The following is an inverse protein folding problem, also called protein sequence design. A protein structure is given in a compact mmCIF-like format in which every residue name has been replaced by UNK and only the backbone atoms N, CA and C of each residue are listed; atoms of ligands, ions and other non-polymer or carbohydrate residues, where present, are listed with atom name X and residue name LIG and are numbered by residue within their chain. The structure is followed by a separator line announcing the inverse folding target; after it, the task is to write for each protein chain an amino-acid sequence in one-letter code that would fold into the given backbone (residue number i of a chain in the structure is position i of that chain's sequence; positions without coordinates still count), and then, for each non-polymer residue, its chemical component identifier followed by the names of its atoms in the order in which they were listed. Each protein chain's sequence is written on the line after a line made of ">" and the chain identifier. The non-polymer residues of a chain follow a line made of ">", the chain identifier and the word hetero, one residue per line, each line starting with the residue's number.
data_IF_542793867918
#
_entry.id   IF_542793867918
#
_cell.length_a   1.000
_cell.length_b   1.000
_cell.length_c   1.000
_cell.angle_alpha   90.00
_cell.angle_beta   90.00
_cell.angle_gamma   90.00
#
_symmetry.space_group_name_H-M   'P 1'
#
loop_
_entity.id
_entity.type
_entity.pdbx_description
1 polymer ?
#
# COMPACT_ATOMS: atom_id res chain seq x y z
N UNK A 1 7.42 -0.15 -6.86
CA UNK A 1 5.52 0.46 -7.08
C UNK A 1 5.65 -0.14 -8.71
N UNK A 2 4.28 -0.46 -9.03
CA UNK A 2 3.69 -1.35 -10.00
C UNK A 2 2.65 -0.76 -10.15
N UNK A 3 2.11 0.03 -11.08
CA UNK A 3 0.96 0.58 -11.43
C UNK A 3 0.55 0.18 -12.98
N UNK A 4 -0.82 -0.43 -12.87
CA UNK A 4 -1.33 -0.60 -14.56
C UNK A 4 -2.42 0.18 -14.63
N UNK A 5 -2.49 1.35 -15.68
CA UNK A 5 -3.34 1.92 -15.85
C UNK A 5 -4.30 2.33 -17.42
N UNK A 6 -4.89 1.59 -17.23
CA UNK A 6 -5.60 1.13 -19.09
C UNK A 6 -4.88 0.54 -19.42
N UNK A 7 -4.42 -0.31 -19.16
CA UNK A 7 -3.09 -1.46 -19.66
C UNK A 7 -1.98 -1.21 -20.04
N UNK A 8 -1.65 0.22 -19.60
CA UNK A 8 -0.06 0.31 -19.44
C UNK A 8 0.29 0.31 -18.31
N UNK A 9 2.00 -0.10 -18.23
CA UNK A 9 2.15 -0.42 -16.91
C UNK A 9 3.19 0.13 -16.43
N UNK A 10 3.35 1.08 -15.51
CA UNK A 10 5.01 1.99 -15.30
C UNK A 10 5.14 1.08 -13.82
N UNK A 11 6.10 0.87 -13.99
CA UNK A 11 6.98 0.20 -12.49
C UNK A 11 8.32 1.39 -12.34
N UNK A 12 8.45 1.64 -11.16
CA UNK A 12 9.00 2.71 -10.15
C UNK A 12 9.86 2.47 -9.16
N UNK A 13 10.84 2.06 -9.14
CA UNK A 13 11.77 1.18 -7.91
C UNK A 13 13.40 2.14 -7.82
N UNK A 14 13.39 2.04 -6.30
CA UNK A 14 14.30 3.09 -5.71
C UNK A 14 15.34 2.37 -5.27
N UNK A 15 16.81 2.37 -4.87
CA UNK A 15 17.39 1.98 -4.56
C UNK A 15 18.59 3.10 -4.20
N UNK A 16 18.47 3.03 -2.73
CA UNK A 16 19.33 3.56 -1.40
C UNK A 16 20.68 2.81 -1.25
N UNK A 17 21.86 3.40 -1.27
CA UNK A 17 22.87 2.46 -1.02
C UNK A 17 23.54 3.00 0.36
N UNK A 18 23.08 4.13 0.93
CA UNK A 18 23.23 4.89 1.87
C UNK A 18 24.48 6.20 1.64
N UNK A 19 24.61 6.47 0.53
CA UNK A 19 25.67 7.61 -0.32
C UNK A 19 24.79 8.05 -1.11
N UNK A 20 23.94 7.47 -2.04
CA UNK A 20 22.86 8.06 -2.90
C UNK A 20 21.82 7.11 -3.34
N UNK A 21 20.56 8.06 -3.76
CA UNK A 21 19.11 7.30 -3.68
C UNK A 21 19.13 7.24 -5.15
N UNK A 22 18.85 6.50 -6.10
CA UNK A 22 18.63 6.03 -7.57
C UNK A 22 17.09 5.29 -8.17
N UNK A 23 16.55 6.60 -8.74
CA UNK A 23 15.35 6.17 -8.65
C UNK A 23 15.22 5.46 -10.39
N UNK A 24 14.71 4.56 -10.67
CA UNK A 24 14.51 3.58 -11.87
C UNK A 24 13.19 3.65 -12.43
N UNK A 25 12.76 3.87 -13.93
CA UNK A 25 11.08 4.26 -14.25
C UNK A 25 11.19 3.00 -15.41
N UNK A 26 10.46 1.95 -15.64
CA UNK A 26 10.63 1.53 -16.55
C UNK A 26 8.72 1.29 -16.98
N UNK A 27 8.36 1.90 -18.02
CA UNK A 27 6.96 2.11 -18.96
C UNK A 27 6.97 1.36 -20.05
N UNK A 28 6.15 1.77 -20.81
CA UNK A 28 5.91 1.07 -22.50
C UNK A 28 7.25 2.43 -23.27
N UNK A 29 7.29 3.29 -22.61
CA UNK A 29 8.51 4.13 -23.64
C UNK A 29 9.54 3.39 -23.40
N UNK A 30 9.82 3.03 -22.23
CA UNK A 30 11.44 2.20 -22.06
C UNK A 30 11.68 2.29 -20.87
N UNK A 31 12.98 2.14 -20.42
CA UNK A 31 13.47 2.16 -19.17
C UNK A 31 14.69 3.20 -19.40
N UNK A 32 14.62 4.26 -17.62
CA UNK A 32 14.90 5.43 -17.48
C UNK A 32 15.45 5.57 -15.91
N UNK A 33 16.68 5.64 -15.71
CA UNK A 33 17.41 5.97 -14.40
C UNK A 33 17.56 7.40 -14.43
N UNK A 34 17.06 8.13 -12.92
CA UNK A 34 17.43 9.60 -12.37
C UNK A 34 18.63 9.07 -11.05
N UNK A 35 20.13 9.42 -11.54
CA UNK A 35 21.12 8.77 -10.23
C UNK A 35 21.19 10.16 -9.87
N UNK A 36 21.05 9.56 -8.37
CA UNK A 36 21.22 10.76 -7.01
C UNK A 36 20.30 11.58 -7.18
N UNK A 37 18.87 10.92 -6.96
CA UNK A 37 17.84 11.63 -6.71
C UNK A 37 17.58 12.34 -5.61
N UNK A 38 16.70 13.88 -5.48
CA UNK A 38 16.01 14.33 -4.44
C UNK A 38 14.89 13.47 -4.32
N UNK A 39 14.34 13.00 -5.35
CA UNK A 39 13.06 12.25 -5.40
C UNK A 39 12.64 11.33 -4.29
N UNK A 40 12.01 10.95 -3.36
CA UNK A 40 11.51 10.21 -2.56
C UNK A 40 10.21 8.81 -3.15
N UNK A 41 10.22 8.27 -3.21
CA UNK A 41 9.11 6.99 -3.65
C UNK A 41 7.87 7.22 -2.19
N UNK A 42 6.96 7.01 -1.91
CA UNK A 42 6.30 6.99 -1.14
C UNK A 42 6.22 5.48 -0.84
N UNK A 43 6.42 5.30 0.27
CA UNK A 43 6.41 3.77 0.31
C UNK A 43 4.58 3.28 0.90
N UNK A 44 4.79 2.19 0.00
CA UNK A 44 3.68 1.37 0.54
C UNK A 44 3.54 0.81 1.81
N UNK A 45 3.25 1.38 2.60
CA UNK A 45 3.40 0.57 4.22
C UNK A 45 2.09 -0.54 4.34
N UNK A 46 2.16 -1.23 5.54
CA UNK A 46 0.86 -1.97 6.05
C UNK A 46 0.67 -1.02 6.59
N UNK A 47 -0.40 -0.48 6.49
CA UNK A 47 -1.21 0.56 7.65
C UNK A 47 -2.23 -0.68 8.02
N UNK A 48 -2.69 -0.48 9.19
CA UNK A 48 -3.35 -1.33 10.44
C UNK A 48 -4.95 0.01 10.56
N UNK A 49 -5.79 -0.42 9.97
CA UNK A 49 -6.93 0.74 9.50
C UNK A 49 -7.21 1.01 11.35
N UNK A 50 -7.17 0.20 11.84
CA UNK A 50 -7.50 0.98 13.45
C UNK A 50 -6.62 1.24 14.41
N UNK A 51 -5.60 1.56 14.08
CA UNK A 51 -4.53 2.28 14.85
C UNK A 51 -5.07 3.29 15.48
N UNK A 52 -4.72 3.48 16.45
CA UNK A 52 -4.80 5.42 16.79
C UNK A 52 -3.72 5.31 18.10
N UNK A 53 -3.20 6.69 18.23
CA UNK A 53 -1.97 6.93 18.40
C UNK A 53 -2.16 7.13 19.90
N UNK A 54 -3.35 6.69 20.77
CA UNK A 54 -3.97 6.62 22.23
C UNK A 54 -5.22 6.24 22.52
N UNK A 55 -5.40 5.84 23.73
CA UNK A 55 -6.45 4.73 24.44
C UNK A 55 -7.98 6.14 24.33
N UNK A 56 -7.69 7.13 24.24
CA UNK A 56 -8.53 8.36 24.39
C UNK A 56 -9.42 8.41 22.64
N UNK A 57 -8.20 8.49 21.83
CA UNK A 57 -8.58 8.23 20.35
C UNK A 57 -9.47 6.90 20.36
N UNK A 58 -8.66 5.64 20.62
CA UNK A 58 -9.36 4.48 20.24
C UNK A 58 -10.87 4.45 21.08
N UNK A 59 -11.21 4.92 22.30
CA UNK A 59 -12.80 5.27 23.03
C UNK A 59 -13.18 6.00 22.05
N UNK A 60 -13.05 7.32 21.53
CA UNK A 60 -13.69 7.81 20.60
C UNK A 60 -14.49 7.39 19.27
N UNK A 61 -12.92 6.93 18.32
CA UNK A 61 -13.45 6.28 17.13
C UNK A 61 -13.98 5.01 16.95
N UNK A 62 -14.27 4.17 18.16
CA UNK A 62 -15.00 3.36 18.58
C UNK A 62 -16.02 3.24 19.15
N UNK A 63 -16.63 3.93 19.46
CA UNK A 63 -17.81 4.68 20.18
C UNK A 63 -19.20 4.06 19.29
N UNK A 64 -18.79 4.63 17.98
CA UNK A 64 -19.85 4.55 16.92
C UNK A 64 -19.78 3.13 16.18
N UNK A 65 -19.10 2.54 16.64
CA UNK A 65 -18.16 1.64 15.21
C UNK A 65 -19.20 0.29 15.52
N UNK A 66 -19.51 -0.32 14.28
CA UNK A 66 -19.93 -1.62 14.65
C UNK A 66 -19.11 -2.94 14.03
N UNK A 67 -18.67 -3.98 14.52
CA UNK A 67 -18.16 -5.38 14.25
C UNK A 67 -18.73 -6.43 14.31
N UNK A 68 -18.60 -6.82 12.83
CA UNK A 68 -19.71 -8.25 12.87
C UNK A 68 -18.68 -9.50 12.02
N UNK A 69 -19.05 -10.32 12.23
CA UNK A 69 -18.66 -11.36 11.38
C UNK A 69 -18.93 -12.06 10.23
N UNK A 70 -17.57 -11.76 9.29
CA UNK A 70 -18.32 -12.21 8.13
C UNK A 70 -17.07 -12.86 7.39
N UNK A 71 -17.62 -13.58 6.11
CA UNK A 71 -16.94 -14.53 5.28
C UNK A 71 -16.64 -13.63 3.42
N UNK A 72 -15.03 -13.40 3.60
CA UNK A 72 -14.34 -13.05 2.34
C UNK A 72 -13.21 -13.94 1.30
N UNK A 73 -13.44 -13.89 0.40
CA UNK A 73 -12.27 -14.81 -0.19
C UNK A 73 -12.41 -16.38 0.44
N UNK A 74 -13.31 -16.38 0.92
CA UNK A 74 -12.63 -18.51 1.61
C UNK A 74 -12.19 -17.71 3.13
N UNK A 75 -11.40 -16.77 3.58
CA UNK A 75 -11.56 -16.42 5.06
C UNK A 75 -12.43 -15.98 5.88
N UNK A 76 -12.26 -15.78 7.50
CA UNK A 76 -12.96 -15.37 8.32
C UNK A 76 -12.65 -14.55 8.64
N UNK A 77 -13.24 -13.30 8.35
CA UNK A 77 -13.00 -11.67 8.61
C UNK A 77 -14.08 -10.88 9.67
N UNK A 78 -13.55 -9.96 9.90
CA UNK A 78 -14.92 -9.02 10.35
C UNK A 78 -15.07 -7.69 9.27
N UNK A 79 -16.25 -7.53 9.39
CA UNK A 79 -16.69 -6.08 8.72
C UNK A 79 -16.64 -4.87 9.95
N UNK A 80 -16.24 -4.02 9.60
CA UNK A 80 -16.06 -2.83 10.15
C UNK A 80 -16.90 -1.59 9.96
N UNK A 81 -17.30 -0.96 10.47
CA UNK A 81 -18.60 0.30 9.72
C UNK A 81 -18.39 1.37 11.07
N UNK A 82 -18.23 2.49 10.51
CA UNK A 82 -18.38 3.55 11.50
C UNK A 82 -17.07 4.22 12.25
N UNK A 83 -16.32 3.30 11.83
CA UNK A 83 -14.99 3.49 13.21
C UNK A 83 -14.05 4.63 12.15
N UNK A 84 -13.91 5.95 13.09
CA UNK A 84 -13.07 6.86 12.67
C UNK A 84 -11.61 6.53 12.81
N UNK A 85 -10.78 6.64 11.37
CA UNK A 85 -9.89 6.25 11.68
C UNK A 85 -8.89 7.35 11.47
N UNK A 86 -7.88 7.71 12.25
CA UNK A 86 -6.73 8.83 12.12
C UNK A 86 -5.81 8.20 11.05
N UNK A 87 -5.71 7.40 10.75
CA UNK A 87 -4.81 6.60 9.84
C UNK A 87 -5.63 6.59 8.20
N UNK A 88 -6.49 6.58 8.11
CA UNK A 88 -7.09 6.64 6.56
C UNK A 88 -8.74 7.31 6.32
N UNK A 89 -8.61 8.17 5.54
CA UNK A 89 -10.01 9.00 5.06
C UNK A 89 -11.01 7.92 5.09
N UNK A 90 -12.00 7.65 6.01
CA UNK A 90 -13.03 7.35 6.14
C UNK A 90 -14.32 8.18 5.67
N UNK A 91 -14.87 7.70 4.82
CA UNK A 91 -16.06 8.28 4.55
C UNK A 91 -17.59 7.89 5.37
N UNK A 92 -18.64 8.47 5.51
CA UNK A 92 -19.65 8.16 6.27
C UNK A 92 -20.31 7.16 5.36
N UNK A 93 -20.32 6.18 6.46
CA UNK A 93 -20.66 4.83 5.94
C UNK A 93 -20.20 3.49 5.02
N UNK A 94 -18.54 3.87 5.15
CA UNK A 94 -17.29 3.55 4.86
C UNK A 94 -17.32 2.02 5.55
N UNK A 95 -17.38 1.02 4.56
CA UNK A 95 -17.48 -0.60 5.25
C UNK A 95 -15.98 -1.00 5.03
N UNK A 96 -15.00 -1.95 5.97
CA UNK A 96 -14.09 -2.42 5.89
C UNK A 96 -14.31 -3.77 6.37
N UNK A 97 -13.72 -4.70 5.58
CA UNK A 97 -13.20 -5.91 5.74
C UNK A 97 -11.82 -6.23 5.84
N UNK A 98 -11.28 -7.02 7.18
CA UNK A 98 -10.46 -7.26 7.85
C UNK A 98 -10.47 -8.99 8.46
N UNK A 99 -9.54 -9.44 7.85
CA UNK A 99 -8.95 -10.90 7.92
C UNK A 99 -8.89 -10.87 9.66
N UNK A 100 -9.85 -12.10 10.58
CA UNK A 100 -9.57 -12.55 11.06
C UNK A 100 -8.49 -13.15 12.28
N UNK A 101 -7.11 -13.54 11.02
CA UNK A 101 -6.15 -14.55 11.64
C UNK A 101 -5.38 -13.58 11.58
N UNK A 102 -5.07 -12.40 10.59
CA UNK A 102 -3.78 -12.14 10.01
C UNK A 102 -3.96 -10.28 10.57
N UNK A 103 -4.94 -9.89 11.21
CA UNK A 103 -5.45 -8.83 10.95
C UNK A 103 -5.26 -7.99 9.70
N UNK A 104 -5.47 -7.99 8.54
CA UNK A 104 -4.60 -7.37 7.56
C UNK A 104 -6.38 -6.90 7.12
N UNK A 105 -6.21 -5.95 6.52
CA UNK A 105 -6.78 -4.82 5.89
C UNK A 105 -7.31 -5.44 4.52
N UNK A 106 -8.41 -6.58 4.16
CA UNK A 106 -8.44 -6.75 2.58
C UNK A 106 -9.03 -5.74 2.15
N UNK A 107 -10.69 -5.38 2.29
CA UNK A 107 -11.24 -4.26 1.04
C UNK A 107 -11.95 -3.59 2.04
N UNK A 108 -11.93 -2.46 1.00
CA UNK A 108 -13.00 -1.02 1.30
C UNK A 108 -13.98 -0.86 0.31
N UNK A 109 -15.11 -0.75 1.18
CA UNK A 109 -16.29 0.01 0.00
C UNK A 109 -16.11 1.47 0.92
N UNK A 110 -16.09 2.23 -0.43
CA UNK A 110 -16.42 3.56 -0.03
C UNK A 110 -17.63 4.21 -1.03
N UNK A 111 -18.41 5.27 -1.03
CA UNK A 111 -19.52 5.18 -1.97
C UNK A 111 -18.87 5.44 -3.96
N UNK A 112 -17.28 6.13 -3.64
CA UNK A 112 -16.89 6.59 -4.88
C UNK A 112 -15.94 5.07 -5.20
N UNK A 113 -15.58 5.01 -4.48
CA UNK A 113 -14.24 3.72 -4.86
C UNK A 113 -14.39 2.61 -3.95
N UNK A 114 -14.32 1.08 -4.94
CA UNK A 114 -14.03 -0.16 -4.29
C UNK A 114 -12.43 -0.15 -4.40
N UNK A 115 -11.51 -0.58 -3.04
CA UNK A 115 -10.25 -0.58 -2.80
C UNK A 115 -10.16 -2.61 -2.51
N UNK A 116 -9.17 -3.23 -3.29
CA UNK A 116 -8.93 -4.13 -2.40
C UNK A 116 -7.70 -4.90 -2.07
N UNK A 117 -7.03 -5.67 -1.45
CA UNK A 117 -5.83 -6.04 -1.07
C UNK A 117 -5.80 -7.29 -1.60
N UNK A 118 -4.64 -7.67 -2.17
CA UNK A 118 -3.99 -9.22 -1.69
C UNK A 118 -2.74 -9.50 -0.98
N UNK A 119 -2.39 -10.44 -0.52
CA UNK A 119 -1.08 -10.74 0.50
C UNK A 119 -0.60 -11.82 -0.09
N UNK A 120 0.76 -11.81 -0.34
CA UNK A 120 0.94 -13.12 -0.38
C UNK A 120 2.44 -12.90 0.38
N UNK A 121 2.69 -14.35 1.12
CA UNK A 121 3.37 -14.40 1.82
C UNK A 121 5.02 -15.37 1.82
N UNK A 122 5.88 -15.35 2.65
CA UNK A 122 7.43 -16.36 2.04
C UNK A 122 7.68 -16.56 0.42
N UNK A 123 7.13 -14.97 0.00
CA UNK A 123 7.82 -14.95 -1.54
C UNK A 123 8.76 -13.68 -1.72
N UNK A 124 9.46 -13.40 -1.12
CA UNK A 124 10.87 -12.61 -0.86
C UNK A 124 11.95 -12.99 -0.68
N UNK A 125 12.69 -12.86 -1.90
CA UNK A 125 14.34 -13.71 -2.34
C UNK A 125 15.54 -11.99 -1.88
N UNK A 126 16.34 -12.55 -1.51
CA UNK A 126 17.22 -11.39 -1.55
C UNK A 126 17.80 -10.46 -2.70
N UNK A 127 17.66 -11.45 -4.04
CA UNK A 127 17.63 -10.75 -5.41
C UNK A 127 16.90 -9.70 -4.94
N UNK A 128 15.85 -9.23 -4.59
CA UNK A 128 15.03 -7.78 -4.73
C UNK A 128 15.35 -6.54 -4.28
N UNK A 129 16.39 -6.94 -3.48
CA UNK A 129 17.22 -5.88 -2.86
C UNK A 129 18.88 -5.10 -3.56
N UNK A 130 19.03 -5.79 -4.49
CA UNK A 130 19.79 -6.06 -5.63
C UNK A 130 19.90 -4.47 -6.16
N UNK A 131 21.25 -3.80 -6.39
CA UNK A 131 20.73 -2.57 -7.29
C UNK A 131 20.39 -3.07 -9.06
N UNK A 132 19.59 -2.42 -9.26
CA UNK A 132 19.33 -2.90 -10.60
C UNK A 132 20.18 -2.50 -11.48
N UNK A 133 21.11 -3.36 -12.68
CA UNK A 133 21.90 -2.99 -13.58
C UNK A 133 21.56 -1.68 -14.44
N UNK A 134 22.02 -0.53 -13.88
CA UNK A 134 22.31 0.71 -14.37
C UNK A 134 22.49 1.04 -15.90
N UNK A 135 23.19 -0.05 -16.76
CA UNK A 135 23.45 -0.26 -17.92
C UNK A 135 22.40 -0.77 -18.99
N UNK A 136 21.29 -1.43 -18.43
CA UNK A 136 20.02 -0.91 -19.13
C UNK A 136 18.97 0.31 -19.32
N UNK A 137 19.46 1.02 -18.51
CA UNK A 137 18.35 2.42 -17.99
C UNK A 137 19.01 3.49 -18.95
N UNK A 138 18.66 4.21 -19.86
CA UNK A 138 19.06 5.78 -20.40
C UNK A 138 18.57 6.95 -18.87
N UNK A 139 19.91 6.93 -18.50
CA UNK A 139 20.10 8.34 -17.64
C UNK A 139 19.50 9.03 -18.22
N UNK A 140 19.04 10.40 -16.92
CA UNK A 140 18.53 11.28 -17.43
C UNK A 140 19.33 12.23 -17.15
N UNK A 141 19.52 13.27 -17.88
CA UNK A 141 20.24 14.56 -17.92
C UNK A 141 19.30 15.53 -16.61
N UNK A 142 19.97 16.08 -15.78
CA UNK A 142 19.59 16.87 -14.98
C UNK A 142 19.26 18.48 -15.59
#
# INVERSE_FOLDING_TARGET
>A
MERNINGETLKVSMYDNGERIDVFTESSEGKSCDINSKASIMQINLYNFLENDNKWQTLFSSAIASVKKTKYNEKECYTIKGFLSSTSLTEKNSEVIIEKETGLFLKSNNSEDIVEREYTFNNIEDSIFAEPDISQYKIKEK
#
